data_IF_640208291769
#
_entry.id   IF_640208291769
#
_cell.length_a   1.000
_cell.length_b   1.000
_cell.length_c   1.000
_cell.angle_alpha   90.00
_cell.angle_beta   90.00
_cell.angle_gamma   90.00
#
_symmetry.space_group_name_H-M   'P 1'
#
loop_
_entity.id
_entity.type
_entity.pdbx_description
1 polymer ?
#
# COMPACT_ATOMS: atom_id res chain seq x y z
N UNK A 1 15.60 -30.04 -3.90
CA UNK A 1 14.96 -29.38 -4.90
C UNK A 1 13.74 -28.30 -4.15
N UNK A 2 13.84 -26.86 -4.36
CA UNK A 2 13.23 -25.78 -4.08
C UNK A 2 11.50 -26.00 -4.57
N UNK A 3 10.61 -26.98 -3.58
CA UNK A 3 9.20 -26.51 -4.21
C UNK A 3 8.78 -25.27 -3.94
N UNK A 4 8.73 -24.57 -5.80
CA UNK A 4 8.19 -23.02 -5.55
C UNK A 4 7.15 -23.52 -5.57
N UNK A 5 5.99 -23.36 -4.78
CA UNK A 5 4.49 -24.00 -5.12
C UNK A 5 3.55 -22.73 -5.95
N UNK A 6 4.05 -22.28 -6.70
CA UNK A 6 3.37 -21.76 -7.37
C UNK A 6 4.21 -21.51 -8.86
N UNK A 7 3.01 -22.29 -10.07
CA UNK A 7 2.77 -22.61 -11.45
C UNK A 7 2.51 -21.61 -12.58
N UNK A 8 1.87 -20.63 -11.65
CA UNK A 8 1.44 -19.46 -12.44
C UNK A 8 1.09 -18.32 -12.05
N UNK A 9 0.65 -17.40 -12.81
CA UNK A 9 -0.30 -15.48 -12.35
C UNK A 9 -1.22 -15.49 -12.67
N UNK A 10 -2.40 -15.39 -11.53
CA UNK A 10 -3.56 -15.02 -12.16
C UNK A 10 -3.63 -13.34 -12.44
N UNK A 11 -3.52 -12.80 -13.73
CA UNK A 11 -3.71 -11.59 -14.07
C UNK A 11 -4.89 -10.93 -13.83
N UNK A 12 -5.09 -10.16 -13.02
CA UNK A 12 -6.57 -9.38 -12.73
C UNK A 12 -6.65 -7.92 -13.02
N UNK A 13 -5.52 -7.48 -13.66
CA UNK A 13 -5.09 -6.45 -14.79
C UNK A 13 -6.47 -5.57 -15.48
N UNK A 14 -6.61 -4.45 -15.93
CA UNK A 14 -7.40 -3.84 -16.70
C UNK A 14 -7.98 -4.15 -17.88
N UNK A 15 -6.94 -4.93 -18.64
CA UNK A 15 -7.40 -5.40 -20.24
C UNK A 15 -8.22 -6.83 -20.20
N UNK A 16 -8.46 -6.78 -21.44
CA UNK A 16 -9.43 -7.88 -21.59
C UNK A 16 -9.50 -9.75 -21.54
N UNK A 17 -8.19 -9.61 -21.53
CA UNK A 17 -7.51 -10.88 -21.53
C UNK A 17 -7.25 -10.90 -19.80
N UNK A 18 -7.41 -9.91 -18.79
CA UNK A 18 -7.60 -10.50 -17.90
C UNK A 18 -8.74 -11.37 -17.04
N UNK A 19 -8.49 -12.06 -16.06
CA UNK A 19 -9.45 -13.00 -15.23
C UNK A 19 -10.93 -12.70 -14.99
N UNK A 20 -10.98 -11.39 -14.26
CA UNK A 20 -12.13 -10.49 -14.12
C UNK A 20 -12.76 -9.87 -15.29
N UNK A 21 -12.27 -9.23 -16.49
CA UNK A 21 -12.80 -9.24 -17.84
C UNK A 21 -13.36 -10.57 -18.26
N UNK A 22 -12.54 -11.80 -18.51
CA UNK A 22 -13.18 -12.50 -19.07
C UNK A 22 -14.61 -13.45 -18.77
N UNK A 23 -14.28 -13.45 -16.73
CA UNK A 23 -16.06 -14.05 -16.27
C UNK A 23 -16.81 -13.28 -16.47
N UNK A 24 -16.89 -11.93 -16.60
CA UNK A 24 -17.53 -10.86 -16.61
C UNK A 24 -17.86 -10.58 -17.83
N UNK A 25 -17.34 -11.18 -18.79
CA UNK A 25 -17.93 -11.13 -20.12
C UNK A 25 -18.68 -12.56 -20.25
N UNK A 26 -18.49 -13.39 -19.89
CA UNK A 26 -19.21 -14.59 -19.86
C UNK A 26 -20.82 -14.77 -18.49
N UNK A 27 -20.75 -13.16 -18.60
CA UNK A 27 -21.69 -13.08 -17.34
C UNK A 27 -21.89 -13.85 -15.68
N UNK A 28 -20.68 -14.13 -15.54
CA UNK A 28 -20.56 -15.28 -14.24
C UNK A 28 -20.26 -13.87 -12.94
N UNK A 29 -19.92 -12.96 -12.82
CA UNK A 29 -19.83 -11.62 -12.06
C UNK A 29 -19.83 -9.93 -12.65
N UNK A 30 -20.08 -9.50 -12.11
CA UNK A 30 -19.74 -8.06 -12.53
C UNK A 30 -18.14 -7.90 -12.84
N UNK A 31 -17.59 -6.84 -13.15
CA UNK A 31 -16.26 -6.43 -13.50
C UNK A 31 -15.48 -5.90 -12.38
N UNK A 32 -16.08 -6.32 -11.06
CA UNK A 32 -15.24 -5.87 -9.78
C UNK A 32 -15.24 -7.22 -8.98
N UNK A 33 -13.82 -6.98 -8.16
CA UNK A 33 -13.32 -7.85 -7.44
C UNK A 33 -12.86 -7.66 -5.85
N UNK A 34 -12.57 -7.79 -4.99
CA UNK A 34 -11.64 -7.52 -4.06
C UNK A 34 -11.06 -8.62 -3.35
N UNK A 35 -9.60 -8.10 -2.75
CA UNK A 35 -9.42 -8.87 -2.27
C UNK A 35 -8.71 -8.17 -0.29
N UNK A 36 -8.59 -8.94 0.26
CA UNK A 36 -7.73 -9.19 1.86
C UNK A 36 -6.30 -10.12 2.20
N UNK A 37 -5.10 -9.03 2.09
CA UNK A 37 -4.44 -9.85 2.18
C UNK A 37 -3.95 -10.07 3.57
N UNK A 38 -3.60 -11.16 4.04
CA UNK A 38 -3.65 -11.55 6.00
C UNK A 38 -1.60 -10.62 5.83
N UNK A 39 -1.63 -10.37 6.94
CA UNK A 39 -0.20 -9.25 7.46
C UNK A 39 0.72 -9.93 8.24
N UNK A 40 0.21 -10.76 8.64
CA UNK A 40 1.09 -12.05 8.96
C UNK A 40 1.59 -13.16 8.17
N UNK A 41 2.93 -13.14 8.87
CA UNK A 41 4.00 -13.86 7.22
C UNK A 41 3.38 -15.48 7.07
N UNK A 42 2.80 -15.67 7.62
CA UNK A 42 2.06 -17.43 7.03
C UNK A 42 1.62 -17.17 5.90
N UNK A 43 1.44 -16.23 5.49
CA UNK A 43 0.60 -15.95 3.46
C UNK A 43 -1.17 -16.22 4.42
N UNK A 44 -1.91 -15.97 3.25
CA UNK A 44 -2.94 -16.79 3.31
C UNK A 44 -3.77 -15.13 2.93
N UNK A 45 -5.61 -14.87 3.04
CA UNK A 45 -5.87 -13.96 2.84
C UNK A 45 -7.28 -14.33 2.01
N UNK A 46 -8.21 -13.91 1.45
CA UNK A 46 -9.26 -13.48 0.92
C UNK A 46 -9.29 -13.08 -0.27
N UNK A 47 -9.65 -13.89 -1.29
CA UNK A 47 -10.38 -12.82 -2.91
C UNK A 47 -11.38 -13.26 -2.95
N UNK A 48 -12.52 -12.12 -3.66
CA UNK A 48 -13.74 -12.16 -3.60
C UNK A 48 -14.19 -11.58 -4.93
N UNK A 49 -14.55 -12.68 -5.87
CA UNK A 49 -15.48 -12.29 -7.69
C UNK A 49 -16.82 -11.83 -7.40
N UNK A 50 -16.80 -10.12 -7.42
CA UNK A 50 -17.90 -9.75 -7.01
C UNK A 50 -18.09 -8.22 -6.36
N UNK A 51 -19.37 -7.57 -6.04
CA UNK A 51 -19.23 -6.56 -5.21
C UNK A 51 -19.18 -7.29 -4.00
N UNK A 52 -18.72 -6.51 -2.85
CA UNK A 52 -18.97 -6.70 -1.37
C UNK A 52 -19.38 -5.04 -0.91
N UNK A 53 -19.92 -5.14 0.50
CA UNK A 53 -20.05 -4.11 0.86
C UNK A 53 -19.71 -3.68 2.24
N UNK A 54 -18.68 -3.34 2.55
CA UNK A 54 -17.84 -2.77 4.12
C UNK A 54 -18.39 -1.83 4.29
N UNK A 55 -18.65 -1.20 5.77
CA UNK A 55 -18.58 0.05 6.16
C UNK A 55 -17.35 0.74 6.72
N UNK A 56 -17.50 1.99 6.59
CA UNK A 56 -16.16 2.71 6.19
C UNK A 56 -15.29 2.81 5.02
N UNK A 57 -15.61 1.57 3.90
CA UNK A 57 -14.82 2.15 2.98
C UNK A 57 -14.72 3.26 2.24
N UNK A 58 -13.63 4.08 1.70
CA UNK A 58 -13.19 4.79 0.96
C UNK A 58 -12.87 4.71 -0.33
N UNK A 59 -13.10 5.78 -1.08
CA UNK A 59 -12.99 5.70 -2.52
C UNK A 59 -12.31 6.83 -3.27
N UNK A 60 -11.21 6.03 -4.15
CA UNK A 60 -10.72 6.99 -5.61
C UNK A 60 -11.17 6.53 -6.46
N UNK A 61 -11.10 7.52 -7.13
CA UNK A 61 -11.01 6.95 -8.65
C UNK A 61 -10.09 6.75 -9.54
N UNK A 62 -10.18 5.50 -10.34
CA UNK A 62 -9.04 5.07 -11.60
C UNK A 62 -8.79 6.26 -12.07
N UNK A 63 -7.45 6.47 -12.15
CA UNK A 63 -6.86 7.25 -13.48
C UNK A 63 -7.44 7.14 -15.04
N UNK A 64 -8.16 7.38 -15.95
CA UNK A 64 -8.59 6.68 -17.00
C UNK A 64 -7.23 6.31 -17.66
N UNK A 65 -7.35 5.61 -18.72
CA UNK A 65 -6.59 5.37 -19.96
C UNK A 65 -4.90 5.24 -19.55
N UNK A 66 -4.92 4.61 -18.03
CA UNK A 66 -3.61 3.92 -17.60
C UNK A 66 -3.59 2.12 -17.61
N UNK A 67 -2.20 1.84 -18.04
CA UNK A 67 -1.84 0.19 -18.11
C UNK A 67 -2.15 -0.06 -16.62
N UNK A 68 -2.23 0.30 -15.59
CA UNK A 68 -2.29 -0.42 -14.36
C UNK A 68 -3.35 -0.12 -13.53
N UNK A 69 -3.56 0.09 -12.27
CA UNK A 69 -4.39 0.08 -11.17
C UNK A 69 -3.74 1.55 -10.87
N UNK A 70 -3.80 2.81 -11.21
CA UNK A 70 -3.57 4.25 -10.90
C UNK A 70 -4.46 4.35 -10.41
N UNK A 71 -4.22 5.33 -8.97
CA UNK A 71 -4.87 6.11 -8.61
C UNK A 71 -3.98 7.90 -8.31
N UNK A 72 -4.56 8.40 -8.34
CA UNK A 72 -4.36 9.89 -8.05
C UNK A 72 -3.42 10.78 -6.45
N UNK A 73 -2.49 10.30 -5.93
CA UNK A 73 -2.31 10.54 -4.85
C UNK A 73 -2.09 12.47 -5.32
N UNK A 74 -2.62 13.25 -3.87
CA UNK A 74 -2.56 14.48 -3.92
C UNK A 74 -1.55 15.18 -2.69
N UNK A 75 -1.36 14.39 -1.98
CA UNK A 75 -0.91 14.93 -0.72
C UNK A 75 -0.41 13.81 0.03
N UNK A 76 0.80 13.82 1.26
CA UNK A 76 1.35 13.54 2.39
C UNK A 76 1.05 13.86 3.06
N UNK A 77 0.84 13.30 4.57
CA UNK A 77 1.12 14.01 5.68
C UNK A 77 1.03 12.92 6.78
N UNK A 78 2.01 13.76 7.87
CA UNK A 78 2.50 12.89 9.12
C UNK A 78 2.24 13.73 10.02
N UNK A 79 1.16 12.77 11.16
CA UNK A 79 0.91 13.49 12.57
C UNK A 79 0.21 14.44 11.92
N UNK A 80 -0.59 14.38 10.87
CA UNK A 80 -1.37 15.31 10.51
C UNK A 80 -1.54 16.56 9.98
N UNK A 81 -0.08 16.84 9.49
CA UNK A 81 0.70 17.98 9.35
C UNK A 81 0.79 17.67 7.83
N UNK A 82 0.79 18.13 6.66
CA UNK A 82 0.64 18.24 5.49
C UNK A 82 2.20 18.24 4.65
N UNK A 83 2.60 17.09 3.95
CA UNK A 83 4.31 17.47 3.84
C UNK A 83 4.57 18.77 2.95
N UNK A 84 5.41 19.61 2.90
CA UNK A 84 5.57 20.29 1.83
C UNK A 84 6.13 19.84 0.64
N UNK A 85 5.43 18.76 -0.11
CA UNK A 85 5.84 18.27 -1.40
C UNK A 85 4.84 18.72 -2.77
N UNK A 86 6.04 19.00 -3.68
CA UNK A 86 4.88 19.84 -5.21
C UNK A 86 4.17 18.72 -5.80
N UNK A 87 2.64 19.24 -5.93
CA UNK A 87 1.79 18.37 -6.11
C UNK A 87 2.30 17.41 -7.56
N UNK A 88 2.70 18.27 -8.54
CA UNK A 88 3.40 17.90 -10.04
C UNK A 88 4.30 16.40 -9.46
N UNK A 89 4.95 16.17 -8.58
CA UNK A 89 5.65 14.92 -7.80
C UNK A 89 4.58 13.94 -7.95
N UNK A 90 3.39 14.03 -7.84
CA UNK A 90 2.34 12.46 -8.07
C UNK A 90 1.38 12.71 -9.24
N UNK A 91 1.79 14.00 -9.83
CA UNK A 91 0.88 13.81 -11.09
C UNK A 91 1.07 12.23 -12.08
N UNK A 92 0.07 11.97 -12.65
CA UNK A 92 0.16 10.43 -13.55
C UNK A 92 0.42 10.86 -15.04
N UNK A 93 1.62 10.19 -15.15
CA UNK A 93 2.09 10.12 -16.59
C UNK A 93 2.67 8.68 -16.76
N UNK A 94 3.23 8.54 -18.16
CA UNK A 94 3.56 7.28 -18.65
C UNK A 94 4.50 7.02 -17.60
N UNK A 95 5.27 7.50 -17.24
CA UNK A 95 6.43 7.16 -16.21
C UNK A 95 6.90 7.59 -14.78
N UNK A 96 5.36 8.10 -14.24
CA UNK A 96 5.30 8.85 -12.90
C UNK A 96 3.77 8.64 -12.43
N UNK A 97 3.41 8.37 -11.35
CA UNK A 97 1.88 8.15 -10.31
C UNK A 97 2.01 7.41 -9.50
N UNK A 98 0.84 6.94 -9.03
CA UNK A 98 0.69 6.02 -8.08
C UNK A 98 0.03 4.61 -8.52
N UNK A 99 0.52 3.69 -8.10
CA UNK A 99 -0.07 2.42 -9.02
C UNK A 99 -0.60 1.37 -8.05
N UNK A 100 -1.82 0.46 -7.33
CA UNK A 100 -1.87 -0.12 -6.81
C UNK A 100 -1.08 -1.70 -7.49
N UNK A 101 -0.60 -2.28 -6.64
CA UNK A 101 -0.40 -3.74 -7.55
C UNK A 101 0.31 -4.89 -5.99
N UNK A 102 -1.15 -5.75 -6.06
CA UNK A 102 -0.57 -6.87 -5.19
C UNK A 102 0.44 -8.12 -5.48
N UNK A 103 0.91 -7.26 -6.79
CA UNK A 103 2.14 -8.70 -7.35
C UNK A 103 3.69 -8.08 -6.87
N UNK A 104 4.03 -7.42 -6.20
CA UNK A 104 4.61 -6.63 -5.74
C UNK A 104 4.61 -6.46 -4.17
N UNK A 105 5.97 -7.12 -3.60
CA UNK A 105 6.26 -7.56 -2.06
C UNK A 105 6.06 -5.44 -1.07
N UNK A 106 7.17 -5.22 -1.84
CA UNK A 106 7.61 -3.93 -1.09
C UNK A 106 6.50 -3.01 -1.38
N UNK A 107 7.10 -1.74 -0.73
CA UNK A 107 6.14 -0.68 -1.19
C UNK A 107 6.97 0.10 -1.39
N UNK A 108 7.34 1.22 -2.92
CA UNK A 108 7.83 1.80 -3.62
C UNK A 108 7.33 3.53 -3.06
N UNK A 109 8.35 4.56 -3.20
CA UNK A 109 7.64 6.00 -3.03
C UNK A 109 9.07 7.00 -3.93
N UNK A 110 8.42 7.40 -4.42
CA UNK A 110 9.39 8.21 -5.30
C UNK A 110 10.39 9.74 -4.26
N UNK A 111 11.18 9.82 -5.05
CA UNK A 111 12.22 10.25 -4.54
C UNK A 111 12.01 11.23 -3.58
N UNK A 112 11.06 12.03 -4.10
CA UNK A 112 10.93 13.58 -4.08
C UNK A 112 9.90 13.66 -2.65
N UNK A 113 8.90 12.45 -2.74
CA UNK A 113 8.18 12.51 -1.71
C UNK A 113 8.69 11.07 -0.34
N UNK A 114 9.43 10.39 -0.36
CA UNK A 114 10.44 9.20 0.16
C UNK A 114 11.15 11.11 1.10
N UNK A 115 11.95 11.39 0.50
CA UNK A 115 12.69 12.44 1.50
C UNK A 115 12.20 13.35 2.69
N UNK A 116 10.94 13.92 2.22
CA UNK A 116 10.07 14.67 3.48
C UNK A 116 9.43 13.83 4.24
N UNK A 117 9.15 12.41 3.60
CA UNK A 117 8.31 11.70 4.50
C UNK A 117 9.15 11.27 6.05
N UNK A 118 10.50 10.92 5.23
CA UNK A 118 11.41 9.67 6.42
C UNK A 118 11.70 11.07 7.45
N UNK A 119 12.10 12.06 6.74
CA UNK A 119 12.26 13.51 7.55
C UNK A 119 11.41 14.32 8.63
N UNK A 120 9.93 14.07 8.30
CA UNK A 120 9.48 14.45 9.20
C UNK A 120 8.78 13.38 10.02
N UNK A 121 8.54 12.14 9.64
CA UNK A 121 8.88 10.56 10.97
C UNK A 121 10.53 11.21 11.54
N UNK A 122 11.16 10.99 11.33
CA UNK A 122 12.20 11.76 12.04
C UNK A 122 12.54 12.78 13.32
N UNK A 123 11.52 13.62 12.82
CA UNK A 123 11.38 14.75 13.88
C UNK A 123 10.22 14.43 14.59
N UNK A 124 9.88 13.69 14.36
CA UNK A 124 8.44 13.25 15.47
C UNK A 124 8.73 11.68 15.74
N UNK A 125 9.26 11.20 15.77
CA UNK A 125 9.40 9.84 16.34
C UNK A 125 9.67 10.60 18.14
N UNK A 126 9.18 8.92 18.54
CA UNK A 126 9.84 9.14 20.04
C UNK A 126 11.88 9.50 20.24
N UNK A 127 12.16 10.21 21.42
CA UNK A 127 13.21 10.43 21.48
C UNK A 127 13.90 9.50 21.95
N UNK A 128 13.27 8.40 22.50
CA UNK A 128 13.84 7.01 23.06
C UNK A 128 14.53 6.07 21.90
N UNK A 129 14.00 6.66 20.85
CA UNK A 129 14.21 5.86 19.41
C UNK A 129 15.99 6.29 18.79
N UNK A 130 16.43 5.24 18.54
CA UNK A 130 17.64 5.90 17.75
C UNK A 130 17.84 5.35 16.36
N UNK A 131 17.60 6.92 15.25
CA UNK A 131 17.88 6.23 14.19
C UNK A 131 19.06 6.28 13.39
N UNK A 132 18.98 5.19 12.50
CA UNK A 132 20.13 4.64 11.90
C UNK A 132 20.11 4.46 10.70
N UNK A 133 21.33 4.11 9.96
CA UNK A 133 21.50 3.93 8.62
C UNK A 133 21.55 2.33 7.93
N UNK A 134 20.69 1.71 7.40
CA UNK A 134 21.53 0.52 7.15
C UNK A 134 20.73 -0.18 5.89
N UNK A 135 21.67 -0.95 4.98
CA UNK A 135 21.64 -0.85 3.66
C UNK A 135 20.80 0.06 2.85
N UNK A 136 21.14 1.58 3.23
CA UNK A 136 20.62 2.63 2.40
C UNK A 136 19.40 2.99 2.81
N UNK A 137 18.73 1.78 3.82
CA UNK A 137 17.30 2.20 4.04
C UNK A 137 17.72 3.19 5.75
N UNK A 138 16.39 3.72 5.98
CA UNK A 138 16.03 4.68 7.17
C UNK A 138 15.31 3.45 7.82
N UNK A 139 16.43 3.36 8.93
CA UNK A 139 15.94 2.73 9.88
C UNK A 139 15.89 3.08 11.83
N UNK A 140 15.88 2.06 12.50
CA UNK A 140 15.56 2.67 13.81
C UNK A 140 15.80 1.30 14.57
N UNK A 141 16.44 1.67 15.44
CA UNK A 141 16.89 1.04 17.37
C UNK A 141 15.23 1.50 17.95
N UNK A 142 14.71 -0.06 18.18
CA UNK A 142 13.32 0.17 18.91
C UNK A 142 13.17 -0.66 20.17
N UNK A 143 13.19 0.18 21.24
CA UNK A 143 13.36 -0.66 22.68
C UNK A 143 11.94 -1.11 23.10
N UNK A 144 10.78 -0.69 22.47
CA UNK A 144 8.79 -1.12 23.09
C UNK A 144 8.42 -1.37 21.98
N UNK A 145 7.38 -0.73 21.64
CA UNK A 145 6.31 -0.78 20.80
C UNK A 145 6.09 0.59 19.68
N UNK A 146 6.48 -0.53 18.52
CA UNK A 146 6.01 0.63 17.09
C UNK A 146 4.96 1.41 16.99
N UNK A 147 4.13 0.91 17.79
CA UNK A 147 3.21 1.27 17.63
C UNK A 147 2.21 2.85 18.20
N UNK A 148 3.68 3.10 19.34
CA UNK A 148 3.20 4.50 20.38
C UNK A 148 4.66 5.01 20.00
N UNK A 149 5.47 4.63 19.45
CA UNK A 149 6.77 5.63 19.15
C UNK A 149 6.86 6.25 17.91
N UNK A 150 5.65 5.93 17.11
CA UNK A 150 6.23 6.54 15.46
C UNK A 150 4.66 6.93 15.18
N UNK A 151 4.42 8.41 14.02
CA UNK A 151 3.46 9.13 14.19
C UNK A 151 2.42 8.23 13.11
N UNK A 152 1.35 8.62 12.91
CA UNK A 152 0.44 8.18 11.69
C UNK A 152 0.56 8.83 10.55
N UNK A 153 0.72 8.49 9.76
CA UNK A 153 1.04 9.33 8.02
C UNK A 153 -0.28 8.91 7.34
N UNK A 154 -0.41 9.81 6.51
CA UNK A 154 -1.68 9.71 5.71
C UNK A 154 -1.27 9.89 4.16
N UNK A 155 -1.87 9.03 3.23
CA UNK A 155 -1.74 9.04 1.23
C UNK A 155 -3.27 10.00 1.50
N UNK A 156 -3.02 10.98 0.86
CA UNK A 156 -4.86 11.78 -0.14
C UNK A 156 -4.80 11.56 -1.00
N UNK A 157 -5.66 11.13 -1.33
CA UNK A 157 -6.08 10.65 -3.05
C UNK A 157 -7.37 11.43 -3.38
N UNK A 158 -7.26 11.82 -4.76
CA UNK A 158 -8.46 12.74 -5.61
C UNK A 158 -9.59 11.49 -5.06
N UNK A 159 -11.14 12.72 -5.05
CA UNK A 159 -12.35 12.06 -4.36
C UNK A 159 -12.06 12.50 -2.91
N UNK A 160 -11.42 12.50 -1.97
CA UNK A 160 -11.28 13.04 -0.74
C UNK A 160 -11.37 12.04 -0.01
N UNK A 161 -10.26 10.93 -1.18
CA UNK A 161 -9.99 9.80 -0.43
C UNK A 161 -8.95 9.32 0.41
N UNK A 162 -9.25 9.37 2.00
CA UNK A 162 -7.43 9.10 2.82
C UNK A 162 -7.52 7.88 3.47
N UNK A 163 -6.13 7.56 2.71
CA UNK A 163 -5.29 6.17 3.79
C UNK A 163 -4.63 6.63 4.29
N UNK A 164 -5.29 6.10 5.73
CA UNK A 164 -4.42 6.24 7.05
C UNK A 164 -3.60 5.27 7.39
N UNK A 165 -2.25 5.15 7.61
CA UNK A 165 -1.12 4.23 7.64
C UNK A 165 -1.02 4.28 9.43
N UNK A 166 -1.14 3.24 10.08
CA UNK A 166 -0.25 3.11 11.33
C UNK A 166 1.17 2.84 11.10
N UNK A 167 2.05 3.20 12.23
CA UNK A 167 2.97 2.52 12.35
C UNK A 167 3.57 1.04 11.45
N UNK A 168 2.98 0.14 11.73
CA UNK A 168 2.66 -1.38 11.33
C UNK A 168 2.52 -1.15 9.66
N UNK A 169 2.07 -0.33 8.89
CA UNK A 169 1.85 -0.38 7.87
C UNK A 169 3.12 0.37 7.06
N UNK A 170 3.56 1.17 7.42
CA UNK A 170 5.22 1.83 7.18
C UNK A 170 6.52 1.28 7.50
N UNK A 171 6.82 0.87 8.80
CA UNK A 171 7.83 0.59 9.55
C UNK A 171 7.60 -1.22 9.64
N UNK A 172 9.25 -1.57 9.17
CA UNK A 172 9.20 -3.37 9.31
C UNK A 172 10.04 -3.57 10.07
N UNK A 173 10.28 -4.77 10.44
CA UNK A 173 11.23 -5.57 11.50
C UNK A 173 12.02 -6.12 10.49
N UNK A 174 13.20 -5.74 10.64
CA UNK A 174 14.71 -5.97 9.70
C UNK A 174 15.35 -6.56 10.74
N UNK A 175 15.13 -7.51 11.71
CA UNK A 175 16.47 -8.08 12.75
C UNK A 175 16.83 -7.10 13.87
N UNK A 176 17.63 -8.23 14.71
CA UNK A 176 18.00 -7.14 15.72
C UNK A 176 19.57 -6.69 15.59
N UNK A 177 19.71 -5.65 16.00
CA UNK A 177 21.47 -5.08 16.04
C UNK A 177 21.51 -4.71 17.21
N UNK A 178 22.74 -5.29 17.36
CA UNK A 178 23.42 -5.05 18.90
C UNK A 178 22.84 -5.39 20.03
N UNK A 179 21.66 -6.32 20.21
CA UNK A 179 20.69 -6.51 21.47
C UNK A 179 19.51 -5.89 21.25
N UNK A 180 19.14 -5.10 20.02
CA UNK A 180 18.17 -4.07 19.71
C UNK A 180 17.41 -4.50 18.41
N UNK A 181 15.83 -4.25 18.92
CA UNK A 181 14.86 -4.78 17.71
C UNK A 181 15.28 -3.54 16.46
N UNK A 182 15.68 -3.86 15.10
CA UNK A 182 15.63 -2.74 14.13
C UNK A 182 14.45 -2.46 13.23
N UNK A 183 13.93 -1.72 13.41
CA UNK A 183 12.66 -1.49 12.41
C UNK A 183 12.99 -0.49 11.29
N UNK A 184 12.51 -0.70 9.78
CA UNK A 184 12.95 0.13 8.81
C UNK A 184 11.43 0.71 8.34
N UNK A 185 11.94 1.93 7.86
CA UNK A 185 11.11 2.26 6.52
C UNK A 185 10.95 1.15 5.61
N UNK A 186 9.49 1.12 5.60
CA UNK A 186 9.10 0.02 4.32
C UNK A 186 9.13 0.11 2.99
N UNK A 187 9.10 1.40 2.80
CA UNK A 187 9.28 2.25 1.30
C UNK A 187 10.51 2.11 1.30
N UNK A 188 10.91 1.65 0.09
CA UNK A 188 11.71 1.17 -1.10
C UNK A 188 11.89 2.87 -2.18
N UNK A 189 13.18 3.53 -1.73
CA UNK A 189 13.09 5.18 -2.67
C UNK A 189 13.46 4.80 -3.84
N UNK A 190 13.07 5.09 -4.81
CA UNK A 190 12.62 5.26 -6.36
C UNK A 190 12.34 6.28 -7.01
N UNK A 191 13.05 6.52 -7.99
CA UNK A 191 12.51 7.22 -9.64
C UNK A 191 11.47 7.23 -10.22
N UNK A 192 10.83 8.00 -10.64
CA UNK A 192 9.42 7.50 -11.55
C UNK A 192 7.88 6.88 -10.28
N UNK A 193 7.67 5.58 -10.33
CA UNK A 193 6.61 5.11 -9.97
C UNK A 193 6.62 4.98 -8.64
N UNK A 194 5.64 5.53 -7.99
CA UNK A 194 5.20 5.12 -6.22
C UNK A 194 4.18 3.71 -6.74
N UNK A 195 4.05 3.15 -5.59
CA UNK A 195 3.72 1.53 -5.90
C UNK A 195 3.49 1.25 -4.43
N UNK A 196 1.88 1.15 -4.53
CA UNK A 196 1.49 0.51 -2.99
C UNK A 196 1.74 -1.16 -3.48
N UNK A 197 2.60 -1.33 -2.59
CA UNK A 197 2.50 -3.02 -3.20
C UNK A 197 1.77 -4.05 -1.35
N UNK A 198 1.87 -4.96 -1.53
CA UNK A 198 1.52 -6.03 -0.46
C UNK A 198 1.60 -5.39 0.85
N UNK A 199 2.81 -4.90 1.40
CA UNK A 199 3.15 -3.95 2.73
C UNK A 199 1.63 -3.15 2.66
N UNK A 200 1.27 -2.38 2.02
CA UNK A 200 0.32 -1.51 2.30
C UNK A 200 -1.10 -2.06 1.96
N UNK A 201 -1.10 -3.00 1.08
CA UNK A 201 -2.45 -3.48 0.94
C UNK A 201 -2.68 -4.74 1.45
N UNK A 202 -1.80 -5.04 2.83
CA UNK A 202 -2.24 -6.24 3.91
C UNK A 202 -3.16 -5.56 5.04
N UNK A 203 -3.81 -6.41 5.57
CA UNK A 203 -4.77 -6.40 6.63
C UNK A 203 -5.59 -4.70 6.17
N UNK A 204 -6.14 -4.92 4.96
CA UNK A 204 -7.76 -4.09 4.46
C UNK A 204 -7.69 -4.85 2.89
N UNK A 205 -9.00 -4.50 3.33
CA UNK A 205 -10.08 -4.79 1.98
C UNK A 205 -9.69 -4.00 0.58
N UNK A 206 -9.51 -4.18 -0.15
CA UNK A 206 -8.95 -3.36 -1.55
C UNK A 206 -10.14 -3.87 -2.27
N UNK A 207 -10.80 -3.09 -2.47
CA UNK A 207 -12.51 -3.15 -3.85
C UNK A 207 -11.79 -2.85 -5.45
N UNK A 208 -11.68 -3.10 -6.04
CA UNK A 208 -11.55 -2.91 -7.68
C UNK A 208 -12.82 -2.73 -8.06
N UNK A 209 -13.31 -1.68 -8.37
CA UNK A 209 -14.89 -1.66 -8.83
C UNK A 209 -14.36 -0.85 -10.17
N UNK A 210 -14.59 -1.58 -10.96
CA UNK A 210 -13.86 -1.70 -12.78
C UNK A 210 -15.41 -1.17 -14.01
N UNK A 211 -16.56 -1.19 -12.66
CA UNK A 211 -17.61 -0.30 -13.60
C UNK A 211 -18.08 0.77 -13.40
N UNK A 212 -17.36 1.15 -11.76
CA UNK A 212 -17.53 2.76 -11.29
C UNK A 212 -15.83 3.38 -12.03
N UNK A 213 -15.25 2.64 -12.19
CA UNK A 213 -13.76 3.08 -12.32
C UNK A 213 -12.60 3.71 -11.03
N UNK A 214 -13.15 3.22 -10.03
CA UNK A 214 -12.87 3.66 -8.77
C UNK A 214 -11.97 2.27 -7.77
N UNK A 215 -10.99 2.41 -6.82
CA UNK A 215 -10.79 1.62 -5.94
C UNK A 215 -11.06 2.03 -4.67
N UNK A 216 -11.80 1.76 -4.05
CA UNK A 216 -12.29 1.41 -2.61
C UNK A 216 -10.78 0.38 -1.72
N UNK A 217 -10.88 0.80 -0.35
CA UNK A 217 -9.96 0.31 0.75
C UNK A 217 -10.99 0.52 1.62
N UNK A 218 -10.60 -0.44 3.15
CA UNK A 218 -11.13 -0.03 4.17
C UNK A 218 -10.46 -0.94 5.29
N UNK A 219 -10.22 -0.53 6.09
CA UNK A 219 -8.50 -1.19 7.32
C UNK A 219 -10.29 -2.31 7.81
N UNK A 220 -8.89 -3.81 7.94
CA UNK A 220 -10.08 -5.02 7.93
C UNK A 220 -9.00 -6.26 8.64
N UNK A 221 -9.37 -6.77 9.46
CA UNK A 221 -8.91 -7.67 10.12
C UNK A 221 -8.85 -8.91 9.02
N UNK A 222 -7.88 -9.37 8.15
CA UNK A 222 -8.11 -10.75 7.18
C UNK A 222 -7.88 -11.37 7.78
N UNK A 223 -7.60 -11.60 8.82
CA UNK A 223 -7.36 -13.59 9.97
C UNK A 223 -9.46 -13.72 9.68
N UNK A 224 -10.45 -12.90 9.25
CA UNK A 224 -11.55 -13.43 9.69
C UNK A 224 -12.24 -13.76 8.32
N UNK A 225 -12.53 -15.17 8.37
CA UNK A 225 -12.73 -15.86 6.94
C UNK A 225 -14.07 -15.34 6.65
N UNK A 226 -14.87 -14.22 7.10
CA UNK A 226 -16.22 -13.55 6.28
C UNK A 226 -15.93 -12.32 5.97
N UNK A 227 -15.82 -12.18 4.10
CA UNK A 227 -16.59 -10.81 3.80
C UNK A 227 -17.98 -11.54 2.98
#
# INVERSE_FOLDING_TARGET
MTDKAVDGIFGFGQGKLSVISQLSTHGLTPRVFSHCLKGEGTGGGILVLGEILEPGMVYSPLVPSQPHYNLNLQSIAVNGKLLPIDPSVFATSNSQGTIVDSGTTLAYLVAEAYDPFVSAVNVIVSPSVTPIISERNQCYLVSTSVSQMFPLASFNFAGGASMVLKPEDYIIPFGPRGGSAMWCIGFQKVQGVTILGDLILKDKIFVYDLVRQRIGWANYDCKFKKL
#
